data_IF_188978465626
#
_entry.id   IF_188978465626
#
_cell.length_a   1.000
_cell.length_b   1.000
_cell.length_c   1.000
_cell.angle_alpha   90.00
_cell.angle_beta   90.00
_cell.angle_gamma   90.00
#
_symmetry.space_group_name_H-M   'P 1'
#
loop_
_entity.id
_entity.type
_entity.pdbx_description
1 polymer ?
#
# COMPACT_ATOMS: atom_id res chain seq x y z
N UNK A 1 -5.40 23.87 -6.74
CA UNK A 1 -5.07 22.93 -7.81
C UNK A 1 -6.24 21.98 -7.76
N UNK A 2 -6.38 22.19 -9.53
CA UNK A 2 -7.48 20.73 -9.85
C UNK A 2 -6.87 20.17 -10.57
N UNK A 3 -7.23 18.91 -10.35
CA UNK A 3 -5.73 18.31 -10.87
C UNK A 3 -6.38 17.41 -12.44
N UNK A 4 -7.49 18.04 -12.62
CA UNK A 4 -8.14 17.54 -14.27
C UNK A 4 -8.65 16.20 -13.94
N UNK A 5 -8.77 15.56 -12.95
CA UNK A 5 -9.62 14.33 -12.43
C UNK A 5 -9.66 13.99 -11.18
N UNK A 6 -11.00 12.83 -10.99
CA UNK A 6 -10.97 12.50 -9.26
C UNK A 6 -11.33 10.73 -9.44
N UNK A 7 -11.25 10.35 -8.16
CA UNK A 7 -11.13 8.89 -8.46
C UNK A 7 -12.40 8.61 -7.49
N UNK A 8 -12.89 7.25 -8.07
CA UNK A 8 -14.13 6.61 -7.75
C UNK A 8 -14.12 4.96 -7.29
N UNK A 9 -14.29 4.54 -6.13
CA UNK A 9 -14.84 2.99 -6.01
C UNK A 9 -16.08 3.18 -6.91
N UNK A 10 -16.47 2.15 -7.77
CA UNK A 10 -17.25 1.61 -8.30
C UNK A 10 -17.03 0.04 -8.57
N UNK A 11 -18.19 -1.24 -8.69
CA UNK A 11 -18.26 -2.50 -9.18
C UNK A 11 -16.85 -2.44 -10.40
N UNK A 12 -16.29 -3.33 -10.04
CA UNK A 12 -14.92 -3.48 -11.25
C UNK A 12 -15.64 -4.05 -12.77
N UNK A 13 -15.39 -3.57 -13.50
CA UNK A 13 -15.65 -4.10 -15.03
C UNK A 13 -14.66 -5.76 -15.50
N UNK A 14 -14.05 -6.00 -14.53
CA UNK A 14 -13.00 -7.12 -14.85
C UNK A 14 -14.47 -8.45 -14.22
N UNK A 15 -14.90 -9.51 -15.31
CA UNK A 15 -15.62 -10.13 -15.52
C UNK A 15 -14.99 -11.67 -14.40
N UNK A 16 -14.39 -11.34 -12.96
CA UNK A 16 -14.43 -12.45 -12.30
C UNK A 16 -15.00 -11.73 -10.64
N UNK A 17 -15.42 -12.68 -10.00
CA UNK A 17 -16.25 -12.57 -8.86
C UNK A 17 -15.41 -12.18 -7.61
N UNK A 18 -14.06 -12.44 -7.64
CA UNK A 18 -13.04 -11.94 -7.15
C UNK A 18 -12.74 -10.34 -6.94
N UNK A 19 -13.16 -9.26 -8.29
CA UNK A 19 -12.55 -8.13 -8.97
C UNK A 19 -13.19 -7.28 -7.50
N UNK A 20 -14.59 -7.46 -7.32
CA UNK A 20 -14.87 -6.81 -6.62
C UNK A 20 -15.33 -5.62 -6.76
N UNK A 21 -14.86 -4.10 -5.97
CA UNK A 21 -14.78 -2.94 -6.43
C UNK A 21 -13.37 -2.53 -7.19
N UNK A 22 -13.78 -1.80 -8.40
CA UNK A 22 -12.33 -1.12 -8.75
C UNK A 22 -12.11 0.31 -8.82
N UNK A 23 -10.80 0.70 -9.26
CA UNK A 23 -10.75 1.92 -8.57
C UNK A 23 -10.92 2.79 -10.39
N UNK A 24 -12.32 3.60 -10.38
CA UNK A 24 -12.32 4.56 -11.37
C UNK A 24 -11.73 5.67 -11.80
N UNK A 25 -11.10 5.80 -12.38
CA UNK A 25 -10.89 7.41 -12.89
C UNK A 25 -11.66 8.49 -14.00
N UNK A 26 -12.50 9.79 -13.12
CA UNK A 26 -13.34 10.57 -13.90
C UNK A 26 -12.74 11.82 -14.34
N UNK A 27 -12.39 11.86 -15.62
CA UNK A 27 -11.73 13.46 -16.32
C UNK A 27 -11.02 12.57 -17.30
N UNK A 28 -9.69 13.58 -16.94
CA UNK A 28 -8.15 13.10 -17.68
C UNK A 28 -7.30 13.25 -17.34
N UNK A 29 -6.51 12.13 -17.62
CA UNK A 29 -4.65 12.34 -16.82
C UNK A 29 -4.04 11.71 -18.15
N UNK A 30 -2.71 12.47 -18.02
CA UNK A 30 -1.69 12.16 -19.17
C UNK A 30 -0.81 11.11 -18.63
N UNK A 31 -0.05 10.81 -19.81
CA UNK A 31 1.00 9.69 -19.34
C UNK A 31 2.09 10.77 -18.53
N UNK A 32 2.26 9.79 -17.50
CA UNK A 32 3.16 10.31 -16.16
C UNK A 32 2.66 10.83 -15.20
N UNK A 33 1.07 10.81 -15.11
CA UNK A 33 0.71 11.73 -13.82
C UNK A 33 0.60 10.81 -12.66
N UNK A 34 0.48 11.13 -11.31
CA UNK A 34 0.72 10.04 -10.58
C UNK A 34 -0.97 10.20 -10.34
N UNK A 35 -1.30 8.98 -10.41
CA UNK A 35 -2.95 8.64 -10.10
C UNK A 35 -3.38 8.51 -9.11
N UNK A 36 -2.75 7.80 -8.14
CA UNK A 36 -3.04 7.48 -6.74
C UNK A 36 -1.97 7.33 -5.61
N UNK A 37 -2.13 7.26 -4.56
CA UNK A 37 -1.39 6.89 -3.28
C UNK A 37 -1.27 5.62 -2.77
N UNK A 38 -0.64 4.46 -2.50
CA UNK A 38 -0.99 3.32 -1.87
C UNK A 38 -1.03 3.66 -0.32
N UNK A 39 -2.20 3.49 0.36
CA UNK A 39 -2.24 4.32 1.89
C UNK A 39 -1.89 3.25 2.83
N UNK A 40 -1.83 3.11 3.95
CA UNK A 40 -1.62 2.29 5.01
C UNK A 40 -0.18 2.22 5.91
N UNK A 41 -0.06 1.32 6.97
CA UNK A 41 0.62 0.69 7.72
C UNK A 41 2.18 0.27 6.82
N UNK A 42 3.08 1.22 7.17
CA UNK A 42 4.51 0.96 6.72
C UNK A 42 5.19 -0.09 7.66
N UNK A 43 4.98 -1.40 7.02
CA UNK A 43 6.62 -1.84 8.45
C UNK A 43 7.60 -2.40 7.48
N UNK A 44 8.66 -1.60 8.15
CA UNK A 44 9.92 -2.47 7.89
C UNK A 44 10.29 -3.98 7.73
N UNK A 45 11.40 -4.33 7.01
CA UNK A 45 11.90 -5.86 7.63
C UNK A 45 12.08 -6.10 9.25
N UNK A 46 12.14 -5.28 9.97
CA UNK A 46 12.78 -5.33 11.20
C UNK A 46 11.41 -5.70 12.02
N UNK A 47 9.93 -5.11 11.67
CA UNK A 47 8.98 -5.67 11.73
C UNK A 47 7.77 -6.53 11.24
N UNK A 48 8.25 -7.55 10.25
CA UNK A 48 7.23 -8.35 9.55
C UNK A 48 6.54 -8.99 10.27
N UNK A 49 7.17 -9.71 11.73
CA UNK A 49 6.32 -10.45 12.50
C UNK A 49 5.33 -9.95 13.05
N UNK A 50 5.17 -8.51 12.85
CA UNK A 50 4.13 -7.35 13.42
C UNK A 50 2.81 -7.65 12.35
N UNK A 51 3.14 -8.03 11.58
CA UNK A 51 2.10 -7.75 10.22
C UNK A 51 1.23 -8.77 10.95
N UNK A 52 0.07 -8.41 10.74
CA UNK A 52 -1.16 -8.94 11.39
C UNK A 52 -1.28 -10.34 10.15
N UNK A 53 -1.81 -11.85 10.91
CA UNK A 53 -1.63 -13.19 9.83
C UNK A 53 -0.39 -13.99 9.97
N UNK A 54 1.34 -12.78 10.76
CA UNK A 54 2.44 -13.41 10.13
C UNK A 54 2.08 -14.69 10.78
N UNK A 55 3.22 -15.84 9.81
CA UNK A 55 4.09 -15.47 8.86
C UNK A 55 3.19 -15.90 7.74
N UNK A 56 1.74 -15.99 7.65
CA UNK A 56 0.83 -16.05 6.87
C UNK A 56 0.06 -14.87 6.54
N UNK A 57 0.82 -13.59 6.21
CA UNK A 57 0.11 -12.68 5.93
C UNK A 57 -0.39 -12.44 4.85
N UNK A 58 -0.41 -13.41 3.98
CA UNK A 58 -1.08 -12.97 2.82
C UNK A 58 -2.32 -13.57 2.23
N UNK A 59 -2.68 -14.53 3.37
CA UNK A 59 -3.91 -15.44 3.48
C UNK A 59 -5.51 -14.95 3.55
N UNK A 60 -5.38 -13.82 4.32
CA UNK A 60 -6.39 -13.25 4.36
C UNK A 60 -6.62 -11.66 4.24
N UNK A 61 -5.31 -11.21 3.44
CA UNK A 61 -4.81 -9.29 3.67
C UNK A 61 -4.94 -9.32 1.67
N UNK A 62 -5.82 -8.94 0.95
CA UNK A 62 -5.48 -8.67 -0.28
C UNK A 62 -4.52 -7.61 -0.76
N UNK A 63 -4.18 -6.77 0.36
CA UNK A 63 -4.09 -5.18 0.42
C UNK A 63 -2.68 -4.83 1.15
N UNK A 64 -1.79 -6.06 0.95
CA UNK A 64 -0.62 -6.06 1.40
C UNK A 64 0.80 -6.12 -0.04
N UNK A 65 1.31 -4.76 -0.03
CA UNK A 65 2.35 -4.90 -1.48
C UNK A 65 3.76 -4.74 -0.42
N UNK A 66 4.70 -5.44 -1.14
CA UNK A 66 6.05 -4.65 -1.06
C UNK A 66 6.75 -3.81 -2.14
N UNK A 67 7.49 -3.42 -1.54
CA UNK A 67 8.34 -2.42 -1.87
C UNK A 67 9.84 -3.02 -2.39
N UNK A 68 10.96 -2.61 -3.53
CA UNK A 68 11.52 -3.41 -4.28
C UNK A 68 12.70 -3.28 -2.33
N UNK A 69 12.83 -2.27 -2.11
CA UNK A 69 13.76 -1.86 -0.32
C UNK A 69 13.12 -2.97 0.47
N UNK A 70 12.33 -4.11 0.43
CA UNK A 70 11.77 -4.35 1.54
C UNK A 70 10.79 -3.87 2.03
N UNK A 71 10.45 -2.37 2.12
CA UNK A 71 9.15 -2.30 2.77
C UNK A 71 8.25 -2.98 2.53
N UNK A 72 6.98 -3.50 3.63
CA UNK A 72 5.66 -3.82 3.24
C UNK A 72 4.65 -2.83 3.53
N UNK A 73 3.75 -2.39 3.26
CA UNK A 73 2.54 -1.60 3.31
C UNK A 73 1.62 -2.49 3.16
N UNK A 74 0.76 -2.21 4.48
CA UNK A 74 -0.78 -2.59 4.45
C UNK A 74 -1.81 -1.79 4.45
N UNK A 75 -2.19 -1.98 3.36
CA UNK A 75 -3.96 -0.59 3.35
C UNK A 75 -4.99 -1.14 4.06
N UNK A 76 -5.04 -2.65 4.71
CA UNK A 76 -6.19 -3.04 4.66
C UNK A 76 -6.63 -2.04 6.02
N UNK A 77 -6.02 -1.50 6.85
CA UNK A 77 -6.69 -0.83 8.47
C UNK A 77 -7.41 0.79 7.35
N UNK A 78 -7.15 1.22 6.35
CA UNK A 78 -7.07 2.16 5.66
C UNK A 78 -7.95 2.19 5.33
N UNK A 79 -8.78 1.15 4.80
CA UNK A 79 -10.49 1.21 4.16
C UNK A 79 -10.75 1.73 3.08
N UNK A 80 -11.48 2.43 2.86
CA UNK A 80 -11.96 3.41 1.20
C UNK A 80 -11.53 5.45 2.15
N UNK A 81 -10.65 5.37 3.01
CA UNK A 81 -10.44 6.41 3.63
C UNK A 81 -11.99 7.13 4.62
N UNK A 82 -12.08 8.23 4.99
CA UNK A 82 -12.98 8.51 5.75
C UNK A 82 -13.27 9.98 5.67
N UNK A 83 -14.57 10.21 6.07
CA UNK A 83 -14.95 11.83 6.04
C UNK A 83 -14.31 12.90 7.01
N UNK A 84 -13.68 12.45 8.02
CA UNK A 84 -13.01 13.22 9.22
C UNK A 84 -11.57 12.96 9.17
N UNK A 85 -10.73 13.63 9.91
CA UNK A 85 -9.36 13.82 10.65
C UNK A 85 -9.12 12.99 11.37
N UNK A 86 -8.71 11.93 11.63
CA UNK A 86 -8.95 10.87 12.99
C UNK A 86 -7.45 10.83 13.30
N UNK A 87 -7.04 10.86 14.04
CA UNK A 87 -5.65 10.03 15.20
C UNK A 87 -6.03 8.36 15.07
N UNK A 88 -4.96 8.51 14.54
CA UNK A 88 -4.44 6.69 14.99
C UNK A 88 -3.95 6.26 16.63
N UNK A 89 -5.16 6.44 17.03
CA UNK A 89 -5.59 5.88 18.29
C UNK A 89 -4.87 4.02 18.04
N UNK A 90 -4.00 3.99 18.91
CA UNK A 90 -4.28 2.07 19.29
C UNK A 90 -5.57 1.45 19.30
N UNK A 91 -6.29 2.25 18.77
CA UNK A 91 -8.09 1.70 19.40
C UNK A 91 -8.43 0.72 18.04
N UNK A 92 -8.54 -0.46 17.93
CA UNK A 92 -8.81 -1.75 18.31
C UNK A 92 -10.62 -1.93 18.75
N UNK A 93 -11.03 -0.39 18.64
CA UNK A 93 -12.68 -0.37 19.09
C UNK A 93 -13.32 0.42 17.86
N UNK A 94 -14.37 -0.59 17.59
CA UNK A 94 -15.74 -0.58 16.55
C UNK A 94 -15.53 -0.29 15.27
N UNK A 95 -15.45 -0.71 14.31
CA UNK A 95 -16.28 -1.09 13.14
C UNK A 95 -17.31 -2.32 13.50
N UNK A 96 -18.17 -2.07 13.46
CA UNK A 96 -19.21 -3.33 13.47
C UNK A 96 -19.85 -4.08 12.28
N UNK A 97 -18.84 -5.25 12.10
CA UNK A 97 -19.78 -5.62 11.10
C UNK A 97 -18.79 -7.42 10.80
N UNK A 98 -19.61 -8.35 11.59
CA UNK A 98 -19.49 -9.71 11.26
C UNK A 98 -18.06 -10.70 11.27
N UNK A 99 -16.68 -10.24 10.64
CA UNK A 99 -15.65 -10.67 11.20
C UNK A 99 -14.64 -10.42 12.19
N UNK A 100 -15.05 -9.21 12.80
CA UNK A 100 -13.97 -9.05 14.28
C UNK A 100 -13.60 -9.71 15.02
N UNK A 101 -14.43 -10.86 15.42
CA UNK A 101 -14.06 -11.96 16.57
C UNK A 101 -12.42 -12.54 16.07
N UNK A 102 -12.12 -12.94 14.92
CA UNK A 102 -10.64 -12.95 14.67
C UNK A 102 -9.26 -12.36 14.64
N UNK A 103 -10.32 -10.86 13.95
CA UNK A 103 -9.33 -9.81 14.73
C UNK A 103 -8.98 -9.79 15.69
N UNK A 104 -9.79 -9.63 16.94
CA UNK A 104 -9.70 -9.03 18.37
C UNK A 104 -8.58 -10.07 18.78
N UNK A 105 -8.61 -11.13 18.10
CA UNK A 105 -7.67 -12.43 18.61
C UNK A 105 -6.20 -12.19 18.15
N UNK A 106 -6.12 -11.56 17.24
CA UNK A 106 -5.10 -11.72 16.63
C UNK A 106 -4.01 -10.57 16.59
N UNK A 107 -4.64 -9.39 16.96
CA UNK A 107 -4.40 -7.66 17.36
C UNK A 107 -4.22 -7.33 18.84
N UNK A 108 -4.13 -9.00 19.62
CA UNK A 108 -3.80 -8.19 21.00
C UNK A 108 -2.38 -7.34 20.99
N UNK A 109 -2.30 -5.97 21.18
CA UNK A 109 -1.20 -5.43 21.42
C UNK A 109 -0.14 -5.55 22.51
N UNK A 110 1.26 -6.04 22.19
CA UNK A 110 2.30 -6.13 22.92
C UNK A 110 2.63 -5.28 23.44
N UNK A 111 2.35 -4.62 24.78
CA UNK A 111 2.69 -3.19 25.53
C UNK A 111 4.20 -3.14 25.16
N UNK A 112 3.58 -1.38 24.37
CA UNK A 112 5.03 -0.95 24.12
C UNK A 112 5.56 -0.24 22.41
N UNK A 113 4.73 -1.07 21.60
CA UNK A 113 5.20 -0.67 20.47
C UNK A 113 4.01 -0.04 19.87
N UNK A 114 4.72 1.39 19.83
CA UNK A 114 3.57 2.37 19.41
C UNK A 114 3.16 2.25 17.75
N UNK A 115 2.22 2.38 17.06
CA UNK A 115 2.22 2.72 15.74
C UNK A 115 2.50 3.85 15.00
N UNK A 116 3.37 4.94 14.68
CA UNK A 116 3.30 6.41 14.89
C UNK A 116 4.19 7.01 15.94
N UNK A 117 4.89 8.22 15.79
CA UNK A 117 5.09 9.01 17.17
C UNK A 117 3.39 9.27 18.15
N UNK A 118 3.08 8.72 19.28
CA UNK A 118 2.11 9.35 19.78
C UNK A 118 1.60 10.26 19.50
N UNK A 119 0.46 10.69 18.87
CA UNK A 119 0.05 11.76 18.07
C UNK A 119 -0.26 12.37 16.78
N UNK A 120 0.61 11.04 15.83
CA UNK A 120 0.15 11.20 14.30
C UNK A 120 -1.35 11.47 13.67
N UNK A 121 -2.06 12.51 13.87
CA UNK A 121 -3.45 12.92 13.04
C UNK A 121 -3.15 12.43 11.78
N UNK A 122 -3.88 11.63 11.13
CA UNK A 122 -4.27 11.72 9.34
C UNK A 122 -5.29 12.43 8.85
N UNK A 123 -4.62 12.95 7.97
CA UNK A 123 -6.29 13.02 6.68
C UNK A 123 -6.25 12.16 5.84
N UNK A 124 -7.72 11.79 6.10
CA UNK A 124 -8.25 9.85 5.79
C UNK A 124 -8.98 10.66 4.48
N UNK A 125 -9.35 11.88 4.20
CA UNK A 125 -10.48 12.54 3.14
C UNK A 125 -8.86 12.73 1.95
N UNK A 126 -7.72 12.06 1.80
CA UNK A 126 -6.99 12.04 0.78
C UNK A 126 -7.44 11.63 -0.47
N UNK A 127 -7.79 12.61 -1.45
CA UNK A 127 -8.76 12.16 -1.98
C UNK A 127 -7.67 10.80 -3.42
N UNK A 128 -6.36 10.75 -3.28
CA UNK A 128 -5.70 9.77 -4.43
C UNK A 128 -5.41 8.62 -3.20
N UNK A 129 -5.92 8.32 -2.19
CA UNK A 129 -4.93 7.20 -1.03
C UNK A 129 -6.00 6.28 -1.28
N UNK A 130 -6.37 5.49 -2.67
CA UNK A 130 -6.86 4.64 -3.09
C UNK A 130 -6.66 3.40 -4.09
N UNK A 131 -5.10 3.39 -4.25
CA UNK A 131 -3.87 2.57 -4.93
C UNK A 131 -4.27 1.23 -4.80
N UNK A 132 -4.72 1.26 -3.73
CA UNK A 132 -5.04 -0.02 -2.91
C UNK A 132 -6.10 -1.47 -3.91
N UNK A 133 -6.68 -0.53 -4.63
CA UNK A 133 -8.43 -0.71 -5.56
C UNK A 133 -8.12 -1.09 -6.72
N UNK A 134 -6.57 -0.49 -7.31
CA UNK A 134 -6.62 -0.72 -8.37
C UNK A 134 -6.15 -2.18 -8.70
N UNK A 135 -7.23 -2.74 -9.25
CA UNK A 135 -7.08 -4.27 -9.97
C UNK A 135 -6.01 -4.92 -11.17
N UNK A 136 -6.29 -6.14 -11.00
CA UNK A 136 -5.48 -6.60 -12.21
C UNK A 136 -6.44 -6.74 -13.18
N UNK A 137 -5.74 -6.54 -14.60
CA UNK A 137 -6.46 -6.58 -16.06
C UNK A 137 -6.63 -7.85 -16.18
N UNK A 138 -7.85 -7.87 -16.80
CA UNK A 138 -8.54 -9.53 -17.01
C UNK A 138 -7.71 -10.14 -18.87
N UNK A 139 -7.79 -11.46 -18.92
CA UNK A 139 -7.30 -12.04 -20.44
C UNK A 139 -7.73 -10.98 -20.97
N UNK A 140 -6.57 -10.32 -21.62
CA UNK A 140 -6.82 -8.99 -22.88
C UNK A 140 -7.15 -8.07 -22.77
N UNK A 141 -6.82 -7.70 -21.55
CA UNK A 141 -7.15 -6.09 -20.63
C UNK A 141 -5.61 -6.02 -20.34
N UNK A 142 -4.86 -4.43 -20.85
CA UNK A 142 -4.07 -3.52 -20.39
C UNK A 142 -3.50 -3.01 -19.29
N UNK A 143 -2.71 -3.27 -18.81
CA UNK A 143 -2.94 -2.50 -17.23
C UNK A 143 -2.26 -0.94 -17.67
N UNK A 144 -2.89 -0.03 -17.12
CA UNK A 144 -2.51 1.46 -17.20
C UNK A 144 -2.10 2.31 -16.14
N UNK A 145 -1.92 1.66 -15.98
CA UNK A 145 -0.79 2.17 -14.59
C UNK A 145 0.17 1.42 -14.22
N UNK A 146 1.65 2.05 -13.89
CA UNK A 146 3.25 1.20 -13.15
C UNK A 146 2.60 1.70 -11.51
N UNK A 147 3.27 0.47 -10.77
CA UNK A 147 3.68 1.32 -9.56
C UNK A 147 5.12 2.40 -9.41
N UNK A 148 5.58 2.87 -8.66
CA UNK A 148 6.51 4.02 -8.92
C UNK A 148 7.14 4.32 -7.59
N UNK A 149 8.20 3.55 -6.60
CA UNK A 149 8.32 3.67 -5.48
C UNK A 149 8.37 5.41 -5.06
N UNK A 150 8.31 5.54 -4.00
CA UNK A 150 8.54 7.25 -3.58
C UNK A 150 8.35 7.12 -2.23
N UNK A 151 9.24 8.10 -1.57
CA UNK A 151 9.98 8.59 -0.68
C UNK A 151 9.00 10.23 -0.41
N UNK A 152 8.78 10.41 0.28
CA UNK A 152 7.97 11.69 1.03
C UNK A 152 9.44 12.43 1.94
N UNK A 153 9.28 13.55 1.51
CA UNK A 153 10.58 14.05 2.44
C UNK A 153 10.08 14.79 3.60
N UNK A 154 10.16 14.80 4.74
CA UNK A 154 9.43 15.02 6.15
C UNK A 154 9.71 16.68 6.19
N UNK A 155 10.20 17.53 5.15
CA UNK A 155 10.78 18.71 5.20
C UNK A 155 9.53 19.92 6.17
N UNK A 156 8.55 19.85 5.83
CA UNK A 156 7.87 20.73 5.67
C UNK A 156 6.70 20.51 7.32
N UNK A 157 6.57 21.48 8.10
CA UNK A 157 5.93 20.81 9.60
C UNK A 157 4.60 20.39 9.78
N UNK A 158 3.66 20.62 8.32
CA UNK A 158 2.00 20.00 8.38
C UNK A 158 2.04 18.87 7.69
N UNK A 159 3.09 18.72 6.74
CA UNK A 159 2.88 17.47 5.17
C UNK A 159 2.46 16.44 6.09
N UNK A 160 2.99 16.23 6.99
CA UNK A 160 2.99 14.51 7.64
C UNK A 160 1.44 14.27 7.55
N UNK A 161 0.45 15.30 7.81
CA UNK A 161 -1.03 15.08 7.92
C UNK A 161 -1.60 14.82 6.83
N UNK A 162 -1.45 15.04 5.96
CA UNK A 162 -1.40 14.82 4.71
C UNK A 162 -0.96 13.23 3.59
N UNK A 163 0.09 12.83 4.25
CA UNK A 163 0.87 11.75 3.84
C UNK A 163 -0.37 10.56 4.62
N UNK A 164 -0.67 9.56 3.37
CA UNK A 164 -1.79 8.86 4.10
C UNK A 164 -1.24 7.16 4.49
N UNK A 165 0.27 7.24 4.93
CA UNK A 165 0.97 6.26 5.36
C UNK A 165 1.56 7.13 6.90
N UNK A 166 1.54 5.98 7.47
CA UNK A 166 1.70 5.49 8.94
C UNK A 166 3.46 4.33 9.17
N UNK A 167 4.67 4.97 9.74
CA UNK A 167 5.35 3.87 9.67
C UNK A 167 4.87 3.13 11.43
N UNK A 168 5.04 1.82 11.17
CA UNK A 168 5.29 0.97 12.38
C UNK A 168 6.40 0.57 12.90
N UNK A 169 6.27 1.23 14.34
CA UNK A 169 7.62 0.98 15.27
C UNK A 169 8.62 2.94 14.89
N UNK A 170 9.56 2.91 15.55
CA UNK A 170 10.33 3.79 14.90
C UNK A 170 11.78 3.39 13.74
N UNK A 171 11.98 4.18 12.59
CA UNK A 171 12.53 3.82 11.73
C UNK A 171 13.81 4.26 12.34
N UNK A 172 14.44 4.94 12.90
CA UNK A 172 15.47 5.05 13.42
C UNK A 172 16.04 3.53 14.04
N UNK A 173 15.52 3.21 14.94
CA UNK A 173 15.83 2.07 15.08
C UNK A 173 16.93 1.02 14.83
N UNK A 174 16.21 0.60 13.83
CA UNK A 174 16.98 -0.47 12.98
C UNK A 174 17.01 -0.88 11.57
N UNK A 175 18.32 0.20 10.86
CA UNK A 175 18.84 -0.07 9.71
C UNK A 175 19.00 -1.42 9.42
N UNK A 176 18.33 -2.38 8.73
CA UNK A 176 18.81 -3.47 8.02
C UNK A 176 18.85 -3.16 6.58
N UNK A 177 19.85 -4.48 6.14
CA UNK A 177 20.56 -4.77 5.32
C UNK A 177 20.38 -5.72 4.60
N UNK A 178 19.81 -5.91 3.01
CA UNK A 178 19.41 -7.29 2.50
C UNK A 178 20.84 -7.65 1.96
N UNK A 179 20.84 -9.23 2.80
CA UNK A 179 22.25 -9.69 1.66
C UNK A 179 21.11 -11.34 0.97
N UNK A 180 21.50 -11.35 -0.17
CA UNK A 180 20.25 -12.39 -0.79
C UNK A 180 18.75 -12.41 -0.33
N UNK A 181 18.15 -13.38 0.24
CA UNK A 181 17.36 -13.73 0.90
C UNK A 181 17.03 -13.24 1.89
N UNK A 182 18.18 -12.95 2.94
CA UNK A 182 17.92 -12.76 4.06
C UNK A 182 18.16 -11.29 4.83
N UNK A 183 17.82 -10.71 5.85
CA UNK A 183 17.95 -9.79 6.27
C UNK A 183 18.14 -9.18 7.66
N UNK A 184 19.60 -8.41 7.45
CA UNK A 184 20.77 -8.42 8.84
C UNK A 184 20.83 -6.89 9.26
N UNK A 185 20.93 -6.86 10.55
CA UNK A 185 20.88 -5.89 11.21
C UNK A 185 22.40 -5.08 11.06
N UNK A 186 21.87 -3.71 10.04
CA UNK A 186 23.61 -3.18 10.44
C UNK A 186 23.30 -1.95 11.41
N UNK A 187 24.41 -2.02 12.53
CA UNK A 187 24.91 -1.08 13.36
C UNK A 187 24.54 0.81 12.75
N UNK A 188 23.46 1.45 12.85
CA UNK A 188 23.48 2.76 12.35
C UNK A 188 24.76 3.48 13.07
N UNK A 189 25.77 4.18 11.57
CA UNK A 189 26.43 4.80 11.96
C UNK A 189 25.94 5.75 11.64
N UNK A 190 25.79 7.15 12.89
CA UNK A 190 25.22 8.55 13.11
C UNK A 190 25.45 9.12 11.57
N UNK A 191 25.09 9.26 10.35
CA UNK A 191 25.35 10.39 9.48
C UNK A 191 24.39 11.39 9.54
N UNK A 192 25.06 12.55 9.64
CA UNK A 192 24.59 14.21 9.47
C UNK A 192 23.48 14.38 8.53
N UNK A 193 22.57 14.51 9.19
CA UNK A 193 21.60 15.71 8.42
C UNK A 193 20.86 14.50 7.41
N UNK A 194 20.17 13.64 7.30
CA UNK A 194 19.27 13.14 6.55
C UNK A 194 17.60 13.75 6.96
N UNK A 195 17.10 14.16 6.61
CA UNK A 195 15.84 14.58 6.66
C UNK A 195 14.94 13.20 6.37
N UNK A 196 13.89 13.02 7.26
CA UNK A 196 13.27 12.17 7.61
C UNK A 196 12.06 11.45 6.16
N UNK A 197 11.86 10.33 6.08
CA UNK A 197 11.51 10.21 4.88
C UNK A 197 10.29 9.13 5.23
N UNK A 198 9.24 9.44 4.18
CA UNK A 198 8.27 8.20 4.59
C UNK A 198 7.73 7.85 3.45
N UNK A 199 8.12 6.33 3.62
CA UNK A 199 8.49 5.22 2.06
C UNK A 199 6.71 4.81 1.84
N UNK A 200 6.44 5.08 0.45
CA UNK A 200 5.38 4.55 -0.28
C UNK A 200 5.19 4.76 -1.41
N UNK A 201 3.69 3.87 -1.84
CA UNK A 201 4.03 3.60 -3.68
C UNK A 201 3.13 4.55 -4.16
N UNK A 202 3.37 4.60 -5.49
CA UNK A 202 2.16 5.09 -6.12
C UNK A 202 1.99 4.52 -7.54
N UNK A 203 1.07 5.32 -7.95
CA UNK A 203 0.60 4.51 -9.09
C UNK A 203 0.95 5.75 -10.20
N UNK A 204 1.56 5.40 -11.04
CA UNK A 204 1.60 6.42 -12.48
C UNK A 204 0.95 6.07 -14.03
N UNK A 205 0.46 6.77 -14.30
CA UNK A 205 -0.34 6.25 -15.73
C UNK A 205 0.69 6.01 -16.67
N UNK A 206 0.70 5.15 -17.25
CA UNK A 206 1.43 4.34 -18.33
C UNK A 206 1.18 4.57 -19.32
N UNK A 207 -0.04 5.58 -19.78
CA UNK A 207 -0.67 5.91 -21.11
C UNK A 207 -2.31 6.77 -20.37
N UNK A 208 -2.29 7.54 -21.69
CA UNK A 208 -3.85 8.67 -21.11
C UNK A 208 -4.54 8.05 -20.87
N UNK A 209 -5.33 8.88 -19.74
CA UNK A 209 -6.53 8.08 -19.36
C UNK A 209 -7.53 8.82 -19.52
N UNK A 210 -8.94 8.53 -19.75
CA UNK A 210 -10.10 8.93 -19.95
C UNK A 210 -11.10 8.35 -19.34
N UNK A 211 -12.18 8.52 -18.45
CA UNK A 211 -13.04 7.93 -17.66
C UNK A 211 -12.90 6.77 -17.30
N UNK A 212 -12.18 5.88 -17.11
CA UNK A 212 -11.76 4.66 -17.65
C UNK A 212 -11.43 3.55 -15.95
N UNK A 213 -11.57 2.39 -15.89
CA UNK A 213 -10.96 1.89 -14.72
C UNK A 213 -9.43 2.01 -15.14
N UNK A 214 -8.94 2.40 -13.63
CA UNK A 214 -7.42 2.10 -13.41
C UNK A 214 -6.97 0.58 -12.76
N UNK A 215 -6.32 -0.28 -13.74
CA UNK A 215 -5.57 -1.42 -13.80
C UNK A 215 -4.23 -1.26 -13.84
N UNK A 216 -3.69 -2.37 -12.54
CA UNK A 216 -2.49 -2.35 -11.90
C UNK A 216 -2.12 -3.88 -12.66
N UNK A 217 -0.59 -4.14 -13.10
CA UNK A 217 -0.34 -5.14 -12.60
C UNK A 217 0.44 -6.13 -11.46
N UNK A 218 -0.69 -6.73 -11.29
CA UNK A 218 0.23 -6.87 -9.62
C UNK A 218 1.12 -7.88 -9.87
N UNK A 219 1.96 -8.21 -10.89
CA UNK A 219 3.05 -9.36 -11.08
C UNK A 219 2.64 -10.72 -10.38
N UNK A 220 2.00 -11.02 -9.78
CA UNK A 220 2.10 -12.18 -8.96
C UNK A 220 2.89 -13.36 -8.94
N UNK A 221 3.93 -13.64 -7.82
CA UNK A 221 4.95 -14.56 -7.58
C UNK A 221 4.47 -15.55 -8.67
N UNK A 222 5.33 -16.29 -9.52
CA UNK A 222 5.12 -17.88 -10.60
C UNK A 222 5.36 -18.76 -9.10
N UNK A 223 5.99 -19.10 -8.19
CA UNK A 223 6.82 -19.86 -7.15
C UNK A 223 5.04 -20.44 -6.37
N UNK A 224 4.22 -19.67 -6.76
CA UNK A 224 3.19 -20.22 -5.64
C UNK A 224 1.93 -20.70 -6.66
N UNK A 225 0.98 -21.50 -6.69
CA UNK A 225 0.03 -21.31 -7.36
C UNK A 225 -0.81 -20.28 -7.61
N UNK A 226 -0.79 -19.62 -8.71
CA UNK A 226 -1.95 -18.68 -9.06
C UNK A 226 -2.96 -18.88 -9.44
N UNK A 227 -4.18 -17.56 -8.75
CA UNK A 227 -5.34 -18.21 -8.70
C UNK A 227 -6.07 -18.01 -10.07
N UNK A 228 -7.20 -18.65 -10.13
CA UNK A 228 -7.52 -19.14 -11.51
C UNK A 228 -8.04 -17.82 -12.39
N UNK A 229 -8.20 -17.07 -11.60
CA UNK A 229 -8.63 -15.73 -12.60
C UNK A 229 -7.62 -15.10 -13.16
N UNK A 230 -6.46 -15.08 -12.49
CA UNK A 230 -5.15 -14.38 -12.43
C UNK A 230 -4.08 -14.68 -14.30
N UNK A 231 -4.20 -13.50 -14.46
CA UNK A 231 -3.42 -13.85 -16.36
C UNK A 231 -2.02 -12.92 -16.26
N UNK A 232 -1.06 -13.95 -16.73
CA UNK A 232 0.05 -12.49 -16.46
C UNK A 232 0.45 -11.78 -18.13
N UNK A 233 0.33 -10.59 -17.55
CA UNK A 233 0.12 -9.20 -18.53
C UNK A 233 1.80 -9.81 -19.43
N UNK A 234 3.20 -10.05 -18.52
CA UNK A 234 4.06 -10.36 -19.64
C UNK A 234 4.65 -11.61 -18.74
N UNK A 235 4.55 -12.58 -19.60
CA UNK A 235 5.06 -13.87 -18.79
C UNK A 235 6.54 -13.64 -18.58
N UNK A 236 7.17 -13.13 -19.75
CA UNK A 236 8.77 -12.97 -20.01
C UNK A 236 9.79 -11.84 -19.50
N UNK A 237 8.55 -11.25 -18.46
CA UNK A 237 9.19 -10.15 -17.37
C UNK A 237 8.83 -10.87 -16.20
N UNK A 238 7.61 -11.27 -15.94
CA UNK A 238 7.29 -12.00 -14.84
C UNK A 238 8.38 -13.13 -14.42
N UNK A 239 8.90 -13.74 -15.63
CA UNK A 239 10.40 -15.10 -15.07
C UNK A 239 11.15 -14.34 -15.18
N UNK A 240 11.42 -13.29 -15.91
CA UNK A 240 12.65 -12.39 -15.37
C UNK A 240 13.09 -11.64 -13.58
N UNK A 241 11.62 -11.48 -13.13
CA UNK A 241 11.36 -10.87 -11.69
C UNK A 241 11.52 -12.00 -10.59
N UNK A 242 10.96 -12.94 -11.41
CA UNK A 242 10.84 -14.44 -10.32
C UNK A 242 12.06 -15.50 -10.35
N UNK A 243 12.49 -15.44 -11.08
CA UNK A 243 14.04 -15.84 -11.36
C UNK A 243 14.80 -15.93 -10.59
#
# INVERSE_FOLDING_TARGET
MELGYSLDLKPSLIPHKEAGEGLFLSGEADVGTVIAIYPGVIYSPAYYRYIPGYPRVDAQNPYLITRYDGTVINALPWGSGGESREEIRSSVQNVEKGQDRVWRMLSKPLEGTRVGSSGDVLERRNPLALAHFANHPAKGMDPNVMICPYDFPLTEKDMRTYIPNVSFGNPEEVNMRRFGSFWFKSSAKNSVSDVPVLKTLVLVATKALCNEEVLLNYRLSNTKRRPAWYTPVDEEEDRRRWS
#
